data_IF_850319072815
#
_entry.id   IF_850319072815
#
_cell.length_a   1.000
_cell.length_b   1.000
_cell.length_c   1.000
_cell.angle_alpha   90.00
_cell.angle_beta   90.00
_cell.angle_gamma   90.00
#
_symmetry.space_group_name_H-M   'P 1'
#
loop_
_entity.id
_entity.type
_entity.pdbx_description
1 polymer ?
#
# COMPACT_ATOMS: atom_id res chain seq x y z
N UNK A 1 15.69 -22.74 11.82
CA UNK A 1 15.20 -21.92 10.36
C UNK A 1 15.38 -20.93 10.62
N UNK A 2 16.41 -20.85 9.15
CA UNK A 2 16.77 -19.69 8.48
C UNK A 2 15.85 -19.06 7.32
N UNK A 3 14.88 -17.55 7.29
CA UNK A 3 14.38 -17.11 6.44
C UNK A 3 15.09 -15.65 5.79
N UNK A 4 15.32 -15.77 4.32
CA UNK A 4 15.83 -14.86 3.98
C UNK A 4 14.46 -14.38 2.71
N UNK A 5 14.27 -12.43 4.19
CA UNK A 5 13.09 -11.74 3.48
C UNK A 5 13.73 -11.27 2.23
N UNK A 6 13.54 -11.00 0.90
CA UNK A 6 13.83 -9.95 0.16
C UNK A 6 12.47 -9.04 -0.76
N UNK A 7 13.05 -7.76 -0.18
CA UNK A 7 11.87 -6.47 -0.94
C UNK A 7 12.87 -5.19 -1.12
N UNK A 8 12.20 -4.83 -1.84
CA UNK A 8 12.65 -3.65 -2.03
C UNK A 8 12.54 -2.52 -0.85
N UNK A 9 11.87 -2.62 -0.52
CA UNK A 9 11.49 -1.33 0.68
C UNK A 9 11.99 -2.09 2.08
N UNK A 10 12.47 -1.46 2.69
CA UNK A 10 12.81 -1.64 4.09
C UNK A 10 13.52 -0.58 4.94
N UNK A 11 12.78 0.01 6.37
CA UNK A 11 13.45 0.89 7.14
C UNK A 11 15.07 1.27 6.67
N UNK A 12 15.56 2.28 6.49
CA UNK A 12 14.58 3.86 6.94
C UNK A 12 13.60 3.94 5.63
N UNK A 13 14.20 3.46 4.02
CA UNK A 13 13.55 3.23 2.94
C UNK A 13 12.17 2.70 2.95
N UNK A 14 10.95 2.58 3.39
CA UNK A 14 10.04 2.82 3.00
C UNK A 14 8.89 3.50 2.19
N UNK A 15 8.03 3.54 1.25
CA UNK A 15 7.64 4.35 0.90
C UNK A 15 5.93 3.65 0.54
N UNK A 16 5.72 2.55 0.67
CA UNK A 16 4.45 1.56 0.92
C UNK A 16 4.37 1.11 1.47
N UNK A 17 2.29 0.31 1.45
CA UNK A 17 2.27 -0.64 2.40
C UNK A 17 2.98 -2.26 2.04
N UNK A 18 4.15 -2.61 1.32
CA UNK A 18 4.56 -3.38 1.24
C UNK A 18 5.94 -3.48 2.14
N UNK A 19 6.58 -2.68 2.06
CA UNK A 19 7.52 -1.96 3.20
C UNK A 19 7.37 -2.40 4.59
N UNK A 20 6.23 -1.39 4.95
CA UNK A 20 5.36 -1.94 6.51
C UNK A 20 5.11 -3.61 7.11
N UNK A 21 4.50 -3.67 5.66
CA UNK A 21 4.14 -5.61 5.80
C UNK A 21 5.72 -6.35 6.09
N UNK A 22 6.49 -5.72 5.01
CA UNK A 22 8.08 -6.42 5.16
C UNK A 22 8.63 -6.39 6.36
N UNK A 23 8.36 -4.84 7.29
CA UNK A 23 9.34 -4.66 8.16
C UNK A 23 8.45 -5.47 9.55
N UNK A 24 6.64 -5.43 9.77
CA UNK A 24 6.22 -5.95 10.43
C UNK A 24 6.36 -7.47 10.62
N UNK A 25 6.17 -7.78 9.58
CA UNK A 25 6.37 -9.56 9.19
C UNK A 25 7.72 -10.12 9.70
N UNK A 26 8.83 -9.54 9.46
CA UNK A 26 10.59 -9.54 9.79
C UNK A 26 10.32 -9.54 11.19
N UNK A 27 9.89 -8.39 12.40
CA UNK A 27 9.72 -8.18 13.44
C UNK A 27 9.47 -9.49 14.26
N UNK A 28 8.27 -9.83 13.62
CA UNK A 28 7.40 -11.13 14.31
C UNK A 28 7.90 -12.57 14.23
N UNK A 29 8.24 -12.61 12.90
CA UNK A 29 9.34 -13.68 12.66
C UNK A 29 10.73 -13.87 13.51
N UNK A 30 11.37 -12.24 13.57
CA UNK A 30 12.36 -13.04 14.31
C UNK A 30 12.26 -13.42 16.23
N UNK A 31 10.86 -13.55 16.36
CA UNK A 31 10.68 -13.54 18.09
C UNK A 31 11.03 -15.24 17.53
N UNK A 32 10.48 -15.93 16.66
CA UNK A 32 10.60 -17.65 16.56
C UNK A 32 11.57 -18.41 15.48
N UNK A 33 12.34 -17.39 14.71
CA UNK A 33 13.58 -17.95 13.82
C UNK A 33 14.14 -16.90 12.92
N UNK A 34 15.61 -17.04 13.23
CA UNK A 34 16.23 -16.40 12.37
C UNK A 34 15.74 -15.56 10.89
N UNK A 35 15.93 -14.74 11.14
CA UNK A 35 15.37 -13.97 9.65
C UNK A 35 16.76 -13.03 9.22
N UNK A 36 16.86 -12.82 7.84
CA UNK A 36 17.46 -11.73 7.30
C UNK A 36 16.64 -11.35 6.07
N UNK A 37 16.80 -9.58 6.55
CA UNK A 37 15.88 -9.02 5.55
C UNK A 37 16.98 -8.76 4.19
N UNK A 38 16.91 -8.90 3.28
CA UNK A 38 18.24 -8.56 2.13
C UNK A 38 16.78 -7.65 0.88
N UNK A 39 17.43 -6.18 1.62
CA UNK A 39 16.61 -4.78 1.02
C UNK A 39 17.52 -3.99 0.06
N UNK A 40 17.16 -3.13 -1.24
CA UNK A 40 17.31 -2.49 -1.94
C UNK A 40 18.00 -1.11 -1.03
N UNK A 41 17.93 -0.15 -1.67
CA UNK A 41 18.59 1.18 -1.51
C UNK A 41 20.14 1.55 -0.15
N UNK A 42 21.28 0.61 -0.48
CA UNK A 42 22.34 1.02 0.33
C UNK A 42 22.20 -0.03 1.11
N UNK A 43 23.69 0.10 1.88
CA UNK A 43 24.02 -0.42 3.50
C UNK A 43 22.92 0.04 4.34
N UNK A 44 22.70 -0.68 5.35
CA UNK A 44 22.22 -0.35 6.81
C UNK A 44 23.30 -0.36 8.00
N UNK A 45 22.94 0.66 8.87
CA UNK A 45 23.40 0.29 10.00
C UNK A 45 22.85 -0.52 11.32
N UNK A 46 23.19 -0.62 12.43
CA UNK A 46 22.90 -1.40 13.32
C UNK A 46 21.39 -0.38 13.84
N UNK A 47 21.51 1.35 13.93
CA UNK A 47 20.17 1.73 14.20
C UNK A 47 19.39 1.88 13.22
N UNK A 48 19.36 1.45 11.82
CA UNK A 48 18.32 0.86 10.59
C UNK A 48 17.84 -0.47 10.72
N UNK A 49 17.78 -0.87 12.06
CA UNK A 49 17.67 -2.20 12.43
C UNK A 49 16.28 -2.05 13.28
N UNK A 50 15.04 -2.40 13.02
CA UNK A 50 14.37 -2.25 13.43
C UNK A 50 14.02 -3.36 15.00
N UNK A 51 13.48 -2.86 16.37
CA UNK A 51 13.49 -3.63 17.09
C UNK A 51 12.63 -5.00 16.99
N UNK A 52 13.01 -6.03 17.59
CA UNK A 52 11.84 -7.32 17.77
C UNK A 52 10.97 -6.88 18.67
N UNK A 53 9.99 -6.83 18.47
CA UNK A 53 8.83 -6.38 19.88
C UNK A 53 9.02 -7.06 21.46
N UNK A 54 9.58 -8.28 21.34
CA UNK A 54 9.81 -9.21 22.77
C UNK A 54 10.95 -9.97 22.60
N UNK A 55 12.00 -8.93 22.29
CA UNK A 55 13.75 -9.02 21.83
C UNK A 55 13.97 -9.86 23.64
N UNK A 56 13.40 -10.22 24.33
CA UNK A 56 14.06 -11.05 25.97
C UNK A 56 13.38 -12.34 25.79
N UNK A 57 12.23 -12.36 24.78
CA UNK A 57 11.84 -13.93 24.76
C UNK A 57 12.29 -14.30 23.09
N UNK A 58 13.20 -13.53 22.27
CA UNK A 58 13.34 -14.19 21.30
C UNK A 58 13.67 -15.17 20.97
N UNK A 59 13.63 -16.40 20.30
CA UNK A 59 13.85 -17.70 20.00
C UNK A 59 14.91 -17.38 18.06
N UNK A 60 14.46 -16.19 17.90
CA UNK A 60 15.24 -15.55 16.58
C UNK A 60 16.04 -14.89 16.71
N UNK A 61 16.86 -14.02 15.80
CA UNK A 61 17.71 -13.27 15.16
C UNK A 61 17.16 -12.38 14.05
N UNK A 62 17.17 -11.02 13.95
CA UNK A 62 17.09 -9.95 13.28
C UNK A 62 18.01 -9.62 12.40
N UNK A 63 18.31 -9.77 10.97
CA UNK A 63 19.56 -9.20 10.16
C UNK A 63 19.16 -8.53 8.99
N UNK A 64 19.45 -7.36 8.38
CA UNK A 64 19.33 -6.49 7.78
C UNK A 64 20.81 -6.40 6.72
N UNK A 65 20.48 -6.70 5.64
CA UNK A 65 21.75 -6.53 4.51
C UNK A 65 20.93 -5.65 3.76
N UNK A 66 21.13 -4.54 3.08
CA UNK A 66 20.85 -3.32 2.04
C UNK A 66 21.92 -3.42 1.10
N UNK A 67 21.23 -3.60 -0.30
CA UNK A 67 22.58 -3.46 -1.82
C UNK A 67 22.11 -2.09 -2.11
N UNK A 68 23.43 -1.71 -3.07
CA UNK A 68 23.52 -0.77 -4.26
C UNK A 68 23.10 -1.19 -5.32
N UNK A 69 22.93 -0.07 -5.85
CA UNK A 69 22.66 -0.30 -7.85
C UNK A 69 23.75 -0.50 -7.92
N UNK A 70 24.30 -1.67 -8.91
CA UNK A 70 25.64 -1.47 -9.42
C UNK A 70 26.17 -0.18 -9.98
N UNK A 71 27.21 0.20 -10.02
CA UNK A 71 27.89 1.76 -10.85
C UNK A 71 27.70 1.65 -12.46
N UNK A 72 28.09 0.53 -12.80
CA UNK A 72 27.88 -0.15 -14.17
C UNK A 72 26.31 0.21 -14.79
N UNK A 73 25.54 0.38 -14.02
CA UNK A 73 23.80 0.26 -14.37
C UNK A 73 23.57 1.75 -13.66
N UNK A 74 24.38 2.54 -13.46
CA UNK A 74 23.76 3.97 -12.58
C UNK A 74 22.85 4.57 -13.54
N UNK A 75 23.14 5.05 -15.08
CA UNK A 75 22.29 5.39 -15.73
C UNK A 75 21.49 4.73 -16.91
N UNK A 76 20.96 3.41 -16.08
CA UNK A 76 19.97 2.47 -16.62
C UNK A 76 18.71 2.92 -16.67
N UNK A 77 17.93 2.17 -17.30
CA UNK A 77 16.76 2.01 -17.15
C UNK A 77 16.28 1.23 -15.77
N UNK A 78 15.60 1.55 -14.98
CA UNK A 78 15.23 1.26 -14.07
C UNK A 78 14.68 -0.34 -13.32
N UNK A 79 14.43 -0.89 -14.22
CA UNK A 79 14.19 -2.23 -14.25
C UNK A 79 15.59 -3.19 -14.42
N UNK A 80 16.74 -2.52 -15.52
CA UNK A 80 17.81 -3.00 -15.18
C UNK A 80 18.46 -2.71 -14.02
N UNK A 81 18.45 -1.29 -13.95
CA UNK A 81 18.60 -1.33 -11.62
C UNK A 81 18.64 -2.69 -10.98
N UNK A 82 16.95 -2.51 -11.17
CA UNK A 82 16.57 -3.54 -10.10
C UNK A 82 17.01 -4.99 -10.28
N UNK A 83 17.29 -5.72 -11.42
CA UNK A 83 18.35 -6.71 -12.30
C UNK A 83 19.41 -6.79 -10.95
N UNK A 84 19.95 -5.80 -11.42
CA UNK A 84 21.50 -5.91 -11.07
C UNK A 84 21.89 -5.74 -9.21
N UNK A 85 20.79 -5.44 -8.76
CA UNK A 85 20.39 -5.64 -7.56
C UNK A 85 20.30 -7.24 -7.12
N UNK A 86 18.89 -7.36 -7.58
CA UNK A 86 18.80 -9.50 -7.38
C UNK A 86 19.75 -10.29 -8.11
N UNK A 87 20.42 -9.51 -9.16
CA UNK A 87 21.93 -10.75 -9.06
C UNK A 87 23.19 -10.67 -8.02
N UNK A 88 22.76 -9.47 -7.04
CA UNK A 88 23.69 -9.47 -5.76
C UNK A 88 22.92 -10.30 -4.39
N UNK A 89 21.80 -10.18 -4.44
CA UNK A 89 20.94 -10.69 -3.28
C UNK A 89 20.97 -12.39 -3.94
N UNK A 90 20.60 -12.09 -4.96
CA UNK A 90 20.41 -14.26 -5.47
C UNK A 90 21.81 -14.93 -5.28
N UNK A 91 22.72 -14.22 -5.23
CA UNK A 91 24.30 -14.51 -4.95
C UNK A 91 24.39 -14.66 -3.54
N UNK A 92 23.86 -14.09 -2.59
CA UNK A 92 23.98 -14.10 -1.10
C UNK A 92 22.94 -14.65 -0.39
N UNK A 93 22.26 -15.03 -1.03
CA UNK A 93 21.39 -15.63 -0.09
C UNK A 93 21.77 -17.12 0.65
N UNK A 94 21.61 -17.20 1.56
CA UNK A 94 21.84 -18.49 2.94
C UNK A 94 20.91 -18.60 3.35
N UNK A 95 19.73 -19.53 3.17
CA UNK A 95 18.83 -19.76 4.46
C UNK A 95 18.08 -20.94 4.14
N UNK A 96 16.75 -20.97 4.70
CA UNK A 96 16.62 -22.58 4.49
C UNK A 96 14.78 -22.19 3.76
N UNK A 97 14.68 -20.88 3.63
CA UNK A 97 13.52 -20.75 2.81
C UNK A 97 13.91 -18.89 2.32
N UNK A 98 13.42 -18.89 1.61
CA UNK A 98 13.53 -17.40 0.24
C UNK A 98 11.56 -17.15 0.49
N UNK A 99 11.64 -15.68 1.22
CA UNK A 99 10.22 -14.99 0.56
C UNK A 99 10.72 -13.40 0.32
N UNK A 100 10.32 -13.97 -1.06
CA UNK A 100 9.96 -12.22 -1.99
C UNK A 100 8.93 -11.76 -1.39
N UNK A 101 8.93 -10.19 -1.86
CA UNK A 101 7.90 -9.63 -2.01
C UNK A 101 8.20 -8.60 -2.83
N UNK A 102 7.02 -8.38 -3.74
CA UNK A 102 6.84 -7.36 -5.02
C UNK A 102 7.90 -7.59 -6.17
N UNK A 103 7.62 -7.46 -7.81
CA UNK A 103 8.37 -7.71 -8.51
C UNK A 103 9.71 -7.28 -8.73
N UNK A 104 9.80 -6.47 -7.44
CA UNK A 104 11.31 -6.08 -7.44
C UNK A 104 12.57 -6.78 -7.14
N UNK A 105 11.92 -7.71 -6.17
CA UNK A 105 13.05 -9.04 -5.59
C UNK A 105 12.30 -10.26 -5.91
N UNK A 106 11.26 -10.50 -6.81
CA UNK A 106 11.33 -11.67 -7.29
C UNK A 106 12.16 -12.34 -8.00
N UNK A 107 12.63 -11.37 -9.12
CA UNK A 107 13.75 -12.41 -9.62
C UNK A 107 14.84 -12.64 -9.06
N UNK A 108 15.13 -12.13 -8.11
CA UNK A 108 15.97 -12.77 -7.30
C UNK A 108 15.82 -13.88 -6.55
N UNK A 109 14.80 -14.15 -5.87
CA UNK A 109 14.07 -15.59 -5.62
C UNK A 109 14.33 -16.40 -6.15
N UNK A 110 13.92 -16.10 -7.59
CA UNK A 110 14.21 -17.02 -8.63
C UNK A 110 15.07 -17.66 -8.68
N UNK A 111 16.20 -16.51 -9.11
CA UNK A 111 17.58 -16.97 -9.31
C UNK A 111 18.23 -17.84 -8.02
N UNK A 112 17.97 -17.26 -6.56
CA UNK A 112 18.56 -17.57 -5.95
C UNK A 112 18.04 -19.07 -5.94
N UNK A 113 16.44 -19.37 -6.36
CA UNK A 113 16.09 -21.01 -5.66
C UNK A 113 16.62 -21.63 -7.10
N UNK A 114 17.14 -21.42 -8.05
CA UNK A 114 17.60 -22.44 -8.85
C UNK A 114 19.88 -22.31 -9.17
N UNK A 115 20.07 -21.50 -8.14
CA UNK A 115 21.48 -21.35 -7.59
C UNK A 115 21.63 -22.34 -6.61
N UNK A 116 20.71 -22.23 -6.08
CA UNK A 116 21.29 -22.70 -4.12
C UNK A 116 20.16 -24.17 -3.96
N UNK A 117 19.17 -24.19 -5.08
CA UNK A 117 18.06 -25.09 -4.43
C UNK A 117 17.22 -24.48 -3.28
N UNK A 118 17.14 -23.93 -2.84
CA UNK A 118 16.23 -23.06 -1.25
C UNK A 118 15.23 -22.93 -2.31
N UNK A 119 13.88 -23.04 -1.26
CA UNK A 119 12.60 -23.38 -1.48
C UNK A 119 12.33 -21.59 -1.55
N UNK A 120 11.43 -21.83 -2.82
CA UNK A 120 10.93 -19.74 -2.97
C UNK A 120 9.36 -19.92 -2.33
N UNK A 121 9.26 -19.04 -1.41
CA UNK A 121 7.91 -18.15 -1.36
C UNK A 121 7.80 -16.92 -2.00
N UNK A 122 6.75 -16.31 -2.30
CA UNK A 122 6.29 -14.94 -2.94
C UNK A 122 5.24 -14.39 -1.88
N UNK A 123 5.11 -13.25 -1.49
CA UNK A 123 3.77 -12.59 -1.33
C UNK A 123 3.53 -11.50 -2.56
N UNK A 124 1.97 -11.49 -3.20
CA UNK A 124 1.62 -10.92 -3.58
C UNK A 124 0.77 -9.52 -3.29
N UNK A 125 1.96 -8.29 -3.36
CA UNK A 125 0.93 -7.02 -2.70
C UNK A 125 0.71 -6.28 -4.16
N UNK A 126 0.97 -6.37 -5.38
CA UNK A 126 0.45 -6.25 -6.82
C UNK A 126 0.41 -7.05 -7.47
N UNK A 127 0.46 -7.08 -9.00
CA UNK A 127 0.56 -7.82 -10.01
C UNK A 127 0.81 -6.53 -11.18
N UNK A 128 2.07 -6.53 -11.52
CA UNK A 128 1.94 -6.23 -12.90
C UNK A 128 1.06 -5.99 -14.10
N UNK A 129 0.10 -7.30 -14.21
CA UNK A 129 -0.37 -7.45 -15.50
C UNK A 129 -1.83 -6.34 -15.02
N UNK A 130 -1.91 -6.14 -13.85
CA UNK A 130 -2.99 -5.07 -13.40
C UNK A 130 -2.71 -3.67 -12.87
N UNK A 131 -1.70 -3.26 -13.88
CA UNK A 131 -0.79 -2.10 -12.65
C UNK A 131 0.04 -1.74 -15.04
N UNK A 132 -1.09 -1.71 -15.52
CA UNK A 132 -0.59 -0.84 -17.15
C UNK A 132 -0.10 0.38 -17.13
N UNK A 133 -0.43 1.17 -16.30
CA UNK A 133 0.08 2.66 -16.00
C UNK A 133 1.53 2.22 -15.56
N UNK A 134 2.02 0.95 -15.06
CA UNK A 134 3.61 1.20 -14.36
C UNK A 134 4.64 1.67 -16.07
N UNK A 135 3.66 1.41 -17.09
CA UNK A 135 4.60 1.96 -18.35
C UNK A 135 5.09 3.13 -18.20
N UNK A 136 4.13 3.84 -17.89
CA UNK A 136 4.46 5.78 -17.79
C UNK A 136 6.04 5.89 -16.83
N UNK A 137 6.18 4.76 -15.93
CA UNK A 137 7.33 5.10 -15.19
C UNK A 137 8.51 4.42 -15.31
N UNK A 138 8.15 3.00 -16.06
CA UNK A 138 9.20 1.92 -16.90
C UNK A 138 9.50 1.85 -17.87
N UNK A 139 8.62 2.57 -18.99
CA UNK A 139 9.06 2.44 -20.21
C UNK A 139 8.80 1.26 -20.73
N UNK A 140 10.35 0.72 -21.60
CA UNK A 140 10.27 -0.44 -22.49
C UNK A 140 10.77 -1.54 -20.86
N UNK A 141 11.05 -0.99 -19.93
CA UNK A 141 11.05 -1.59 -18.58
C UNK A 141 10.21 -2.33 -17.79
N UNK A 142 8.81 -1.95 -18.23
CA UNK A 142 8.07 -2.66 -17.77
C UNK A 142 7.67 -3.81 -18.54
N UNK A 143 8.12 -4.49 -19.84
CA UNK A 143 8.12 -5.90 -20.39
C UNK A 143 9.02 -6.74 -19.20
N UNK A 144 10.34 -5.70 -18.71
CA UNK A 144 11.03 -6.79 -17.84
C UNK A 144 10.46 -7.33 -16.44
N UNK A 145 10.04 -5.85 -15.97
CA UNK A 145 9.39 -6.54 -14.61
C UNK A 145 8.02 -7.33 -14.47
N UNK A 146 7.40 -7.19 -15.82
CA UNK A 146 6.33 -8.23 -16.21
C UNK A 146 6.56 -9.53 -16.35
N UNK A 147 7.72 -9.37 -16.93
CA UNK A 147 8.87 -11.16 -17.31
C UNK A 147 9.14 -11.77 -16.27
N UNK A 148 10.27 -11.14 -15.24
CA UNK A 148 10.53 -11.23 -14.35
C UNK A 148 9.49 -11.66 -13.17
N UNK A 149 8.59 -11.11 -13.00
CA UNK A 149 7.03 -11.45 -12.05
C UNK A 149 6.79 -12.63 -12.27
N UNK A 150 6.53 -13.01 -13.90
CA UNK A 150 5.65 -13.83 -13.84
C UNK A 150 6.95 -15.40 -13.94
N UNK A 151 8.34 -14.91 -14.47
CA UNK A 151 8.96 -16.14 -14.25
C UNK A 151 9.02 -16.59 -12.46
N UNK A 152 9.22 -15.84 -11.73
CA UNK A 152 8.93 -15.92 -10.30
C UNK A 152 7.77 -16.66 -9.88
N UNK A 153 6.50 -16.28 -10.25
CA UNK A 153 5.52 -16.73 -9.72
C UNK A 153 4.86 -18.33 -10.23
N UNK A 154 5.12 -18.39 -11.42
CA UNK A 154 4.84 -19.74 -12.30
C UNK A 154 6.12 -20.74 -11.46
N UNK A 155 7.02 -20.54 -10.96
CA UNK A 155 8.24 -21.34 -10.68
C UNK A 155 8.48 -21.35 -8.94
N UNK A 156 7.29 -20.14 -7.70
CA UNK A 156 7.01 -20.38 -7.25
C UNK A 156 6.76 -21.87 -6.18
N UNK A 157 7.32 -22.18 -5.04
CA UNK A 157 6.91 -23.43 -4.08
C UNK A 157 5.23 -23.29 -3.67
N UNK A 158 5.39 -21.96 -3.42
CA UNK A 158 3.86 -21.33 -2.86
C UNK A 158 3.99 -19.49 -2.90
N UNK A 159 2.64 -19.11 -3.43
CA UNK A 159 2.49 -17.94 -3.45
C UNK A 159 1.25 -17.53 -2.17
N UNK A 160 1.70 -16.06 -1.47
CA UNK A 160 0.47 -15.75 -0.62
C UNK A 160 -0.28 -14.53 -1.27
N UNK A 161 -1.16 -15.00 -1.53
CA UNK A 161 -1.91 -14.12 -1.67
C UNK A 161 -3.01 -13.02 -0.44
N UNK A 162 -2.50 -11.71 -0.54
CA UNK A 162 -3.04 -11.39 0.43
C UNK A 162 -4.84 -10.55 0.74
N UNK A 163 -5.23 -11.65 -0.18
CA UNK A 163 -6.82 -11.35 -0.01
C UNK A 163 -7.19 -12.62 -1.15
N UNK A 164 -8.76 -12.89 -0.75
CA UNK A 164 -9.87 -14.08 -1.50
C UNK A 164 -9.41 -13.27 -3.00
N UNK A 165 -9.24 -11.74 -3.44
CA UNK A 165 -9.82 -11.16 -4.81
C UNK A 165 -8.11 -11.30 -5.20
N UNK A 166 -7.16 -10.76 -4.22
CA UNK A 166 -5.56 -10.95 -5.18
C UNK A 166 -5.39 -12.24 -5.42
N UNK A 167 -5.71 -13.56 -4.55
CA UNK A 167 -5.74 -14.86 -5.13
C UNK A 167 -6.22 -15.23 -6.92
N UNK A 168 -7.70 -14.53 -6.95
CA UNK A 168 -8.47 -14.57 -8.02
C UNK A 168 -7.07 -13.61 -9.10
N UNK A 169 -7.22 -12.90 -8.52
CA UNK A 169 -6.69 -12.00 -9.95
C UNK A 169 -4.94 -12.87 -10.29
N UNK A 170 -4.14 -13.30 -9.06
CA UNK A 170 -2.63 -14.18 -9.51
C UNK A 170 -3.54 -15.01 -10.82
N UNK A 171 -4.39 -16.37 -10.16
CA UNK A 171 -4.62 -17.08 -11.33
C UNK A 171 -4.94 -16.67 -12.21
N UNK A 172 -5.63 -15.45 -12.50
CA UNK A 172 -6.24 -14.90 -13.99
C UNK A 172 -4.73 -14.56 -14.74
N UNK A 173 -3.84 -13.91 -14.01
CA UNK A 173 -2.67 -13.22 -14.63
C UNK A 173 -1.43 -14.13 -15.31
N UNK A 174 -1.52 -14.97 -14.25
CA UNK A 174 -0.56 -16.99 -14.16
C UNK A 174 -1.20 -18.21 -14.31
N UNK A 175 -2.17 -18.37 -16.12
CA UNK A 175 -2.93 -19.25 -16.19
C UNK A 175 -2.10 -20.83 -15.86
N UNK A 176 -1.03 -20.69 -15.66
CA UNK A 176 0.56 -22.22 -15.79
C UNK A 176 0.50 -21.92 -14.47
N UNK A 177 0.18 -21.20 -13.28
CA UNK A 177 0.64 -21.23 -11.86
C UNK A 177 -0.43 -22.26 -11.26
N UNK A 178 -0.13 -23.70 -10.65
CA UNK A 178 -0.84 -24.68 -9.96
C UNK A 178 -1.71 -24.09 -9.24
N UNK A 179 -3.11 -24.11 -9.00
CA UNK A 179 -3.68 -23.22 -7.94
C UNK A 179 -3.71 -23.98 -6.72
N UNK A 180 -3.19 -24.60 -6.34
CA UNK A 180 -3.05 -25.33 -4.64
C UNK A 180 -1.64 -24.68 -4.22
N UNK A 181 -0.88 -24.18 -5.16
CA UNK A 181 0.48 -22.88 -4.26
C UNK A 181 -0.09 -21.83 -4.32
N UNK A 182 -1.19 -21.43 -4.20
CA UNK A 182 -1.53 -19.96 -4.39
C UNK A 182 -3.26 -20.46 -2.96
N UNK A 183 -1.90 -19.91 -1.95
CA UNK A 183 -2.56 -19.43 -0.57
C UNK A 183 -2.77 -18.25 0.01
N UNK A 184 -4.19 -17.73 0.92
CA UNK A 184 -4.75 -16.78 1.29
C UNK A 184 -4.10 -15.99 2.63
N UNK A 185 -3.32 -15.37 2.67
CA UNK A 185 -2.84 -14.92 4.36
C UNK A 185 -3.35 -13.39 3.81
N UNK A 186 -3.74 -13.11 4.85
CA UNK A 186 -4.16 -11.53 5.21
C UNK A 186 -3.00 -11.17 5.63
N UNK A 187 -2.80 -9.40 5.04
CA UNK A 187 -1.99 -8.72 6.13
C UNK A 187 -2.72 -8.45 7.39
N UNK A 188 -2.08 -8.54 8.46
CA UNK A 188 -2.76 -7.74 9.58
C UNK A 188 -1.62 -6.28 10.13
N UNK A 189 -2.32 -5.65 11.21
CA UNK A 189 -1.89 -4.69 11.81
C UNK A 189 -1.81 -4.86 13.52
N UNK A 190 -1.06 -4.08 14.02
CA UNK A 190 -0.60 -3.96 15.50
C UNK A 190 -1.77 -3.33 15.47
N UNK A 191 -2.81 -3.52 16.38
CA UNK A 191 -3.69 -2.84 17.11
C UNK A 191 -3.47 -1.56 17.89
N UNK A 192 -2.81 -2.24 19.25
CA UNK A 192 -2.02 -1.16 19.83
C UNK A 192 -1.11 0.00 19.20
N UNK A 193 -0.68 -0.08 17.93
CA UNK A 193 -0.10 1.18 17.18
C UNK A 193 -1.40 2.23 16.57
N UNK A 194 -2.74 1.84 17.11
CA UNK A 194 -3.67 2.22 16.50
C UNK A 194 -4.60 3.22 17.85
N UNK A 195 -4.05 3.19 19.15
CA UNK A 195 -4.65 3.56 20.00
C UNK A 195 -5.21 5.02 20.08
N UNK A 196 -6.29 5.11 20.76
CA UNK A 196 -6.69 6.88 20.65
C UNK A 196 -5.43 7.51 21.37
N UNK A 197 -5.09 8.37 20.82
CA UNK A 197 -3.98 9.50 21.26
C UNK A 197 -4.79 10.05 22.37
N UNK A 198 -3.91 10.20 23.53
CA UNK A 198 -4.00 11.05 24.46
C UNK A 198 -4.40 12.76 24.81
N UNK A 199 -5.36 13.51 24.84
CA UNK A 199 -5.50 14.52 24.68
C UNK A 199 -4.67 15.34 24.48
N UNK A 200 -3.54 15.13 25.12
CA UNK A 200 -2.23 16.09 24.93
C UNK A 200 -1.06 15.36 24.27
N UNK A 201 -1.36 14.31 23.47
CA UNK A 201 -0.16 14.06 22.93
C UNK A 201 -0.02 14.70 21.56
N UNK A 202 1.15 15.13 21.48
CA UNK A 202 1.98 16.26 20.52
C UNK A 202 0.88 16.03 18.92
N UNK A 203 0.84 14.42 18.99
CA UNK A 203 -0.12 14.23 16.68
C UNK A 203 -0.97 15.18 16.71
N UNK A 204 -2.05 15.62 17.96
CA UNK A 204 -3.19 16.54 17.66
C UNK A 204 -3.06 18.22 17.43
N UNK A 205 -1.70 18.39 17.41
CA UNK A 205 -0.84 19.49 16.49
C UNK A 205 -1.09 19.64 15.26
N UNK A 206 -1.48 18.12 14.72
CA UNK A 206 -1.20 18.47 13.14
C UNK A 206 -2.49 19.14 12.82
N UNK A 207 -4.02 19.42 13.72
CA UNK A 207 -5.15 20.44 12.98
C UNK A 207 -4.66 21.68 13.15
N UNK A 208 -4.34 22.06 14.22
CA UNK A 208 -3.65 23.13 13.93
C UNK A 208 -2.97 24.06 12.81
N UNK A 209 -1.72 23.08 12.65
CA UNK A 209 -0.39 23.06 11.73
C UNK A 209 -0.90 23.58 10.17
N UNK A 210 -2.14 22.75 9.81
CA UNK A 210 -2.93 22.79 8.52
C UNK A 210 -4.57 23.70 8.61
N UNK A 211 -4.83 23.80 9.67
CA UNK A 211 -5.67 24.73 9.33
C UNK A 211 -6.89 23.79 9.73
N UNK A 212 -6.89 22.64 9.87
CA UNK A 212 -8.44 22.00 10.00
C UNK A 212 -9.29 21.89 11.37
N UNK A 213 -10.17 22.39 10.28
CA UNK A 213 -11.29 22.85 11.52
C UNK A 213 -12.23 21.43 12.05
N UNK A 214 -12.23 21.10 13.65
CA UNK A 214 -11.95 20.00 14.15
C UNK A 214 -13.72 19.93 14.26
N UNK A 215 -14.73 21.18 14.17
CA UNK A 215 -16.45 21.37 14.39
C UNK A 215 -16.57 20.81 13.01
N UNK A 216 -16.50 20.89 11.83
CA UNK A 216 -16.36 20.33 11.24
C UNK A 216 -16.92 18.80 10.25
N UNK A 217 -17.68 18.38 9.79
CA UNK A 217 -17.68 17.10 8.86
C UNK A 217 -16.50 16.72 8.34
N UNK A 218 -15.51 15.75 8.40
CA UNK A 218 -14.24 15.76 7.51
C UNK A 218 -14.08 14.20 7.36
N UNK A 219 -13.87 14.34 6.11
CA UNK A 219 -12.76 13.16 5.09
C UNK A 219 -11.84 13.19 5.02
N UNK A 220 -11.38 12.28 4.91
CA UNK A 220 -9.97 11.97 4.95
C UNK A 220 -9.40 11.07 4.11
N UNK A 221 -8.58 11.26 3.01
CA UNK A 221 -7.52 10.60 2.33
C UNK A 221 -6.10 10.24 2.68
N UNK A 222 -5.63 8.93 2.78
CA UNK A 222 -4.32 9.04 1.92
C UNK A 222 -3.66 7.81 1.98
N UNK A 223 -2.58 8.73 1.20
CA UNK A 223 -2.31 7.48 -0.35
C UNK A 223 -1.31 8.49 -0.94
N UNK A 224 -0.27 7.85 -1.67
CA UNK A 224 0.53 8.34 -2.68
C UNK A 224 -0.19 8.79 -4.10
N UNK A 225 0.25 9.63 -4.69
CA UNK A 225 -0.31 10.44 -5.79
C UNK A 225 -0.03 9.38 -7.00
N UNK A 226 -0.90 8.31 -6.99
CA UNK A 226 -0.46 7.35 -8.02
C UNK A 226 -2.27 7.32 -8.77
N UNK A 227 -1.89 6.78 -10.28
CA UNK A 227 -2.81 6.23 -10.77
C UNK A 227 -3.77 5.38 -9.91
N UNK A 228 -3.04 4.02 -9.59
CA UNK A 228 -3.56 3.16 -8.69
C UNK A 228 -4.61 3.57 -7.42
N UNK A 229 -3.84 4.92 -7.00
CA UNK A 229 -4.81 5.37 -5.94
C UNK A 229 -5.98 6.34 -5.71
N UNK A 230 -5.94 6.45 -7.09
CA UNK A 230 -7.55 6.85 -7.68
C UNK A 230 -7.52 8.52 -7.64
N UNK A 231 -6.64 9.04 -7.05
CA UNK A 231 -6.86 10.48 -6.36
C UNK A 231 -7.58 11.59 -7.64
N UNK A 232 -6.95 11.17 -9.15
CA UNK A 232 -7.91 12.26 -9.89
C UNK A 232 -9.72 11.97 -9.93
N UNK A 233 -10.21 10.58 -9.74
CA UNK A 233 -11.17 10.53 -9.81
C UNK A 233 -12.01 11.21 -8.26
N UNK A 234 -11.29 10.51 -7.26
CA UNK A 234 -12.02 11.83 -6.31
C UNK A 234 -11.97 13.06 -6.22
N UNK A 235 -10.87 13.96 -6.72
CA UNK A 235 -11.13 15.24 -6.88
C UNK A 235 -12.63 15.99 -7.79
N UNK A 236 -12.58 14.94 -8.42
CA UNK A 236 -13.88 15.02 -9.76
C UNK A 236 -14.86 14.60 -8.55
N UNK A 237 -15.12 13.92 -7.93
CA UNK A 237 -16.39 13.29 -7.18
C UNK A 237 -16.61 14.49 -6.10
N UNK A 238 -15.48 15.18 -5.63
CA UNK A 238 -15.77 16.32 -4.43
C UNK A 238 -16.30 17.51 -4.87
N UNK A 239 -17.07 17.55 -6.15
CA UNK A 239 -18.16 18.35 -7.18
C UNK A 239 -19.02 18.37 -6.57
N UNK A 240 -19.25 17.20 -6.44
CA UNK A 240 -20.81 16.24 -5.58
C UNK A 240 -20.90 16.17 -4.39
N UNK A 241 -19.99 16.53 -3.29
CA UNK A 241 -20.16 16.92 -1.98
C UNK A 241 -20.29 17.85 -1.59
N UNK A 242 -21.24 18.26 -0.46
CA UNK A 242 -21.53 19.60 0.35
C UNK A 242 -19.88 20.13 0.52
N UNK A 243 -20.08 21.63 -0.04
CA UNK A 243 -19.21 22.40 0.74
C UNK A 243 -18.72 22.31 1.99
N UNK A 244 -20.14 22.06 3.29
CA UNK A 244 -19.67 22.36 4.09
C UNK A 244 -18.91 21.29 4.78
N UNK A 245 -18.90 20.31 4.28
CA UNK A 245 -18.10 19.07 4.53
C UNK A 245 -16.54 19.16 4.40
N UNK A 246 -15.77 19.33 5.30
CA UNK A 246 -14.47 19.59 5.32
C UNK A 246 -13.41 17.73 4.55
N UNK A 247 -12.45 18.24 3.68
CA UNK A 247 -11.89 17.19 2.85
C UNK A 247 -10.59 17.55 3.09
N UNK A 248 -9.82 16.91 3.95
CA UNK A 248 -8.35 16.70 4.22
C UNK A 248 -7.43 15.07 3.17
N UNK A 249 -6.49 15.58 2.69
CA UNK A 249 -5.92 14.82 1.33
C UNK A 249 -4.65 15.13 1.87
N UNK A 250 -3.69 13.88 2.52
CA UNK A 250 -2.66 13.47 2.77
C UNK A 250 -2.53 12.84 1.73
N UNK A 251 -1.82 13.32 0.54
CA UNK A 251 -1.47 12.93 -0.55
C UNK A 251 0.59 13.58 -1.20
N UNK A 252 0.95 12.52 -1.11
CA UNK A 252 2.19 13.38 -1.84
C UNK A 252 3.36 12.12 -2.69
N UNK A 253 4.65 12.39 -2.82
CA UNK A 253 5.39 11.05 -3.28
C UNK A 253 4.59 10.98 -4.98
N UNK A 254 4.37 11.68 -5.63
CA UNK A 254 3.65 11.11 -7.11
C UNK A 254 4.90 9.85 -7.97
N UNK A 255 4.01 9.25 -8.16
CA UNK A 255 4.63 8.18 -9.81
C UNK A 255 5.55 8.87 -10.35
N UNK A 256 5.10 9.85 -10.75
CA UNK A 256 5.25 10.54 -12.47
C UNK A 256 5.13 11.83 -12.00
N UNK A 257 6.23 13.11 -12.89
CA UNK A 257 5.98 14.51 -12.81
C UNK A 257 4.15 14.75 -13.62
N UNK A 258 4.20 14.12 -14.54
CA UNK A 258 2.62 14.00 -14.94
C UNK A 258 1.28 13.68 -14.45
N UNK A 259 1.80 12.77 -13.74
CA UNK A 259 -0.04 12.69 -12.45
C UNK A 259 0.09 14.00 -11.46
N UNK A 260 1.57 14.31 -10.93
CA UNK A 260 1.54 15.58 -10.23
C UNK A 260 1.00 16.72 -10.74
N UNK A 261 1.34 17.06 -11.73
CA UNK A 261 0.39 18.24 -12.65
C UNK A 261 -0.82 17.63 -12.55
N UNK A 262 -1.32 16.99 -13.16
CA UNK A 262 -2.97 16.97 -13.30
C UNK A 262 -3.19 17.02 -12.19
N UNK A 263 -2.76 16.22 -11.10
CA UNK A 263 -3.61 16.81 -9.78
C UNK A 263 -3.53 17.77 -8.92
N UNK A 264 -2.35 18.53 -9.09
CA UNK A 264 -2.35 19.96 -8.87
C UNK A 264 -3.58 20.63 -9.40
N UNK A 265 -3.71 20.85 -11.03
CA UNK A 265 -4.14 21.78 -11.59
C UNK A 265 -6.22 21.14 -11.19
N UNK A 266 -6.22 19.87 -10.80
CA UNK A 266 -7.02 19.72 -10.67
C UNK A 266 -7.92 20.25 -8.68
N UNK A 267 -6.96 19.96 -8.05
CA UNK A 267 -6.62 20.32 -6.98
C UNK A 267 -7.49 21.91 -6.65
N UNK A 268 -6.35 22.93 -7.69
CA UNK A 268 -5.95 24.76 -7.88
C UNK A 268 -7.62 24.72 -8.18
N UNK A 269 -8.80 23.79 -9.08
CA UNK A 269 -9.71 24.45 -9.42
C UNK A 269 -10.99 24.17 -8.62
N UNK A 270 -10.49 22.83 -8.11
CA UNK A 270 -11.73 22.41 -6.89
C UNK A 270 -11.82 23.20 -5.53
N UNK A 271 -10.50 23.64 -5.33
CA UNK A 271 -10.23 24.86 -4.16
C UNK A 271 -10.65 25.86 -4.33
N UNK A 272 -10.61 26.61 -5.61
CA UNK A 272 -11.38 27.93 -6.07
C UNK A 272 -12.95 27.86 -6.29
N UNK A 273 -13.50 26.32 -6.32
CA UNK A 273 -15.06 26.17 -7.05
C UNK A 273 -15.35 25.74 -5.31
N UNK A 274 -14.57 25.18 -4.57
CA UNK A 274 -15.52 24.52 -3.18
C UNK A 274 -15.00 25.40 -2.18
N UNK A 275 -13.50 25.59 -1.75
CA UNK A 275 -13.28 25.77 -0.37
C UNK A 275 -13.13 24.43 0.40
N UNK A 276 -12.98 24.79 1.90
CA UNK A 276 -13.15 23.54 2.58
C UNK A 276 -12.24 22.28 2.01
N UNK A 277 -10.58 22.64 1.57
CA UNK A 277 -9.84 21.51 1.37
C UNK A 277 -8.74 21.65 1.74
N UNK A 278 -8.08 20.86 2.75
CA UNK A 278 -6.52 20.34 2.75
C UNK A 278 -6.00 19.64 2.24
N UNK A 279 -4.81 20.27 1.53
CA UNK A 279 -3.65 19.09 0.98
C UNK A 279 -2.60 19.62 1.67
N UNK A 280 -2.07 17.64 1.92
CA UNK A 280 -1.04 17.98 2.90
C UNK A 280 -0.05 17.17 1.71
N UNK A 281 1.41 17.73 1.31
CA UNK A 281 1.82 17.20 0.86
C UNK A 281 3.09 16.24 1.32
N UNK A 282 3.28 16.30 2.20
CA UNK A 282 4.21 15.57 3.08
C UNK A 282 3.93 14.35 3.65
N UNK A 283 4.73 13.24 3.79
CA UNK A 283 4.50 12.40 4.30
C UNK A 283 4.26 12.41 6.09
N UNK A 284 3.60 12.40 6.38
CA UNK A 284 2.90 12.72 8.18
C UNK A 284 3.97 11.93 8.90
N UNK A 285 4.36 11.92 10.47
CA UNK A 285 4.74 11.03 11.26
C UNK A 285 3.68 10.03 11.78
N UNK A 286 3.79 9.06 12.20
CA UNK A 286 2.73 8.04 12.58
C UNK A 286 1.42 8.61 13.42
N UNK A 287 2.23 9.56 15.01
CA UNK A 287 1.60 9.94 15.86
C UNK A 287 0.52 11.27 14.98
N UNK A 288 1.11 11.75 13.70
CA UNK A 288 -0.14 12.51 13.59
C UNK A 288 -1.00 12.60 12.56
N UNK A 289 -0.70 11.50 11.51
CA UNK A 289 -1.28 10.84 10.93
C UNK A 289 -2.51 9.46 12.05
N UNK A 290 -2.45 9.06 12.85
CA UNK A 290 -3.10 8.64 14.19
C UNK A 290 -4.17 9.79 14.28
N UNK A 291 -3.60 10.50 14.71
CA UNK A 291 -4.35 12.11 14.96
C UNK A 291 -5.65 12.22 14.59
N UNK A 292 -5.22 12.35 13.01
CA UNK A 292 -5.96 12.83 11.66
C UNK A 292 -7.00 11.69 11.81
N UNK A 293 -6.58 10.14 11.75
CA UNK A 293 -7.67 8.88 11.63
C UNK A 293 -8.89 9.10 12.81
N UNK A 294 -8.50 9.34 13.89
CA UNK A 294 -8.71 9.73 15.47
C UNK A 294 -9.83 10.46 15.50
N UNK A 295 -9.51 11.92 14.19
CA UNK A 295 -10.05 13.36 14.22
C UNK A 295 -10.95 13.58 13.49
N UNK A 296 -10.93 12.62 12.47
CA UNK A 296 -11.95 12.61 10.84
C UNK A 296 -13.04 12.01 11.34
N UNK A 297 -14.10 12.07 10.43
CA UNK A 297 -15.41 11.24 10.75
C UNK A 297 -15.75 10.29 9.36
N UNK A 298 -14.64 10.08 8.54
CA UNK A 298 -14.77 9.06 7.26
C UNK A 298 -13.21 9.13 6.44
N UNK A 299 -13.04 7.78 6.18
CA UNK A 299 -11.96 7.52 5.23
C UNK A 299 -12.08 7.22 3.70
N UNK A 300 -11.56 7.71 2.79
CA UNK A 300 -11.94 7.51 1.27
C UNK A 300 -11.09 6.62 1.21
N UNK A 301 -11.35 5.73 -0.04
CA UNK A 301 -10.55 5.10 -0.67
C UNK A 301 -10.65 4.80 -1.89
N UNK A 302 -10.37 5.40 -3.04
CA UNK A 302 -11.13 5.76 -3.96
C UNK A 302 -9.98 4.58 -4.91
N UNK A 303 -9.63 4.22 -4.87
CA UNK A 303 -8.34 3.00 -5.49
C UNK A 303 -8.99 2.39 -6.78
N UNK A 304 -8.41 1.99 -7.43
CA UNK A 304 -8.67 1.39 -9.12
C UNK A 304 -8.47 -0.26 -9.12
N UNK A 305 -7.29 -0.11 -8.25
CA UNK A 305 -6.49 -1.46 -7.75
C UNK A 305 -6.21 -1.57 -6.84
N UNK A 306 -6.69 -2.36 -5.59
CA UNK A 306 -6.44 -2.67 -4.26
C UNK A 306 -6.36 -4.22 -3.83
N UNK A 307 -5.26 -4.31 -3.43
CA UNK A 307 -5.18 -6.45 -3.28
C UNK A 307 -5.50 -6.37 -1.69
N UNK A 308 -5.47 -5.09 -1.09
CA UNK A 308 -5.85 -5.39 0.47
C UNK A 308 -6.20 -4.38 1.19
N UNK A 309 -5.46 -2.96 0.94
CA UNK A 309 -5.61 -2.06 2.12
C UNK A 309 -5.02 -2.03 3.45
N UNK A 310 -3.63 -2.13 3.38
CA UNK A 310 -3.39 -2.25 4.84
C UNK A 310 -3.67 -0.36 5.49
N UNK A 311 -4.16 0.93 4.68
CA UNK A 311 -4.62 2.16 5.03
C UNK A 311 -5.82 1.52 5.68
N UNK A 312 -6.88 0.72 4.92
CA UNK A 312 -7.88 0.76 5.28
C UNK A 312 -8.23 0.17 6.79
N UNK A 313 -7.63 -0.80 6.93
CA UNK A 313 -7.14 -1.76 8.29
C UNK A 313 -6.66 -0.70 9.30
N UNK A 314 -6.04 0.11 8.91
CA UNK A 314 -5.55 1.51 9.83
C UNK A 314 -6.36 2.46 10.25
N UNK A 315 -7.17 2.71 9.19
CA UNK A 315 -8.71 3.74 9.68
C UNK A 315 -9.85 3.36 9.80
N UNK A 316 -9.91 1.64 10.23
CA UNK A 316 -10.72 1.12 10.91
C UNK A 316 -10.17 0.64 12.21
N UNK A 317 -8.80 0.40 12.29
CA UNK A 317 -8.38 0.17 13.93
C UNK A 317 -8.38 1.22 14.94
N UNK A 318 -8.81 2.37 14.10
CA UNK A 318 -8.98 3.85 14.65
C UNK A 318 -10.71 3.94 14.84
N UNK A 319 -11.53 3.58 14.62
CA UNK A 319 -12.97 3.10 14.72
C UNK A 319 -13.27 4.11 13.28
N UNK A 320 -12.91 4.72 12.54
CA UNK A 320 -12.98 5.56 10.81
C UNK A 320 -13.67 4.70 10.22
N UNK A 321 -14.64 5.02 9.99
CA UNK A 321 -16.02 4.59 8.75
C UNK A 321 -14.90 4.70 7.16
N UNK A 322 -14.89 3.44 6.88
CA UNK A 322 -14.47 3.77 5.11
C UNK A 322 -15.18 3.63 3.97
N UNK A 323 -15.18 4.51 3.26
CA UNK A 323 -15.91 4.54 2.14
C UNK A 323 -14.55 4.27 1.01
N UNK A 324 -15.17 2.99 0.29
CA UNK A 324 -14.11 3.04 -0.90
C UNK A 324 -14.71 2.58 -2.11
N UNK A 325 -14.11 2.13 -3.29
CA UNK A 325 -14.29 1.99 -4.66
C UNK A 325 -14.55 0.05 -4.40
N UNK A 326 -15.94 -0.06 -5.17
CA UNK A 326 -16.62 -1.72 -5.30
C UNK A 326 -15.37 -2.45 -5.76
N UNK A 327 -14.18 -2.73 -5.29
CA UNK A 327 -13.50 -3.56 -6.33
C UNK A 327 -13.71 -5.09 -5.79
N UNK A 328 -13.32 -6.14 -6.57
CA UNK A 328 -13.08 -7.06 -6.35
C UNK A 328 -12.52 -8.04 -5.25
N UNK A 329 -11.20 -7.32 -4.73
CA UNK A 329 -10.75 -7.70 -3.99
C UNK A 329 -11.26 -7.18 -2.49
N UNK A 330 -12.03 -5.67 -2.04
CA UNK A 330 -13.13 -5.60 -1.26
C UNK A 330 -13.88 -6.31 -0.84
N UNK A 331 -14.46 -6.83 -1.76
CA UNK A 331 -16.01 -7.48 -1.41
C UNK A 331 -15.83 -8.49 -0.94
N UNK A 332 -14.86 -9.36 -1.15
CA UNK A 332 -14.56 -10.56 -0.63
C UNK A 332 -13.94 -11.02 0.88
N UNK A 333 -13.25 -10.02 1.07
CA UNK A 333 -12.46 -9.80 1.91
C UNK A 333 -13.01 -8.93 3.46
N UNK A 334 -14.02 -8.01 3.25
CA UNK A 334 -14.31 -7.33 3.86
C UNK A 334 -15.77 -7.34 4.65
N UNK A 335 -16.56 -8.58 3.23
CA UNK A 335 -18.01 -8.75 3.67
C UNK A 335 -18.93 -9.02 5.33
N UNK A 336 -17.76 -9.27 6.15
CA UNK A 336 -17.97 -9.88 7.51
C UNK A 336 -17.94 -8.32 8.44
N UNK A 337 -17.07 -7.23 7.99
CA UNK A 337 -16.52 -6.04 8.56
C UNK A 337 -17.65 -4.40 8.83
N UNK A 338 -18.77 -4.49 9.57
CA UNK A 338 -19.34 -3.55 9.82
C UNK A 338 -18.43 -2.30 10.20
N UNK A 339 -18.40 -1.18 9.88
CA UNK A 339 -19.11 -0.43 9.29
C UNK A 339 -18.18 0.34 7.53
N UNK A 340 -17.97 -0.75 6.43
CA UNK A 340 -17.51 -0.31 5.06
C UNK A 340 -18.94 -0.25 4.41
N UNK A 341 -18.47 1.33 3.57
CA UNK A 341 -19.68 2.03 2.63
C UNK A 341 -18.46 1.33 1.04
N UNK A 342 -19.72 0.44 0.12
CA UNK A 342 -18.73 0.32 -1.09
C UNK A 342 -19.67 1.29 -1.80
N UNK A 343 -18.67 1.85 -2.99
CA UNK A 343 -19.38 2.48 -4.31
C UNK A 343 -18.58 1.97 -5.49
N UNK A 344 -19.51 1.52 -7.05
CA UNK A 344 -18.79 1.18 -7.90
C UNK A 344 -18.28 2.38 -8.61
N UNK A 345 -16.92 2.18 -8.82
CA UNK A 345 -16.20 3.04 -10.24
C UNK A 345 -16.83 2.66 -11.35
N UNK A 346 -17.91 3.73 -11.78
CA UNK A 346 -18.51 3.45 -13.48
C UNK A 346 -17.39 4.03 -14.02
N UNK A 347 -16.60 3.18 -15.35
CA UNK A 347 -15.55 3.64 -16.12
C UNK A 347 -16.48 4.50 -16.83
N UNK A 348 -16.55 5.92 -16.83
CA UNK A 348 -16.76 7.07 -18.16
C UNK A 348 -16.11 6.39 -19.24
N UNK A 349 -16.30 5.15 -20.13
CA UNK A 349 -16.05 5.71 -21.66
C UNK A 349 -17.26 6.33 -21.89
N UNK A 350 -17.08 7.17 -22.30
CA UNK A 350 -18.32 8.30 -23.48
C UNK A 350 -19.28 7.32 -23.71
N UNK A 351 -20.11 7.86 -23.05
CA UNK A 351 -22.02 8.51 -23.47
C UNK A 351 -22.37 8.92 -22.46
N UNK A 352 -23.38 9.99 -22.57
CA UNK A 352 -23.76 10.61 -21.80
C UNK A 352 -25.06 9.81 -21.03
N UNK A 353 -25.25 9.20 -19.80
CA UNK A 353 -26.75 8.23 -19.39
C UNK A 353 -26.71 9.22 -18.28
N UNK A 354 -28.28 9.42 -17.95
CA UNK A 354 -29.01 9.97 -16.92
C UNK A 354 -29.00 9.90 -15.36
N UNK A 355 -28.40 10.44 -14.66
CA UNK A 355 -28.93 10.78 -13.21
C UNK A 355 -29.19 9.35 -12.17
N UNK A 356 -28.30 8.30 -11.97
CA UNK A 356 -28.25 7.47 -10.48
C UNK A 356 -27.07 7.79 -9.20
N UNK A 357 -26.57 8.95 -10.07
CA UNK A 357 -25.41 9.39 -8.93
C UNK A 357 -25.84 10.40 -7.91
N UNK A 358 -26.98 11.13 -7.92
CA UNK A 358 -27.59 11.85 -6.79
C UNK A 358 -28.22 11.31 -5.63
N UNK A 359 -28.21 9.69 -5.26
CA UNK A 359 -28.95 9.47 -4.22
C UNK A 359 -28.73 8.50 -3.01
N UNK A 360 -26.40 8.39 -3.93
CA UNK A 360 -26.16 7.81 -2.53
C UNK A 360 -25.43 8.57 -1.14
N UNK A 361 -25.27 10.43 -2.34
CA UNK A 361 -24.87 11.63 -1.39
C UNK A 361 -26.23 11.85 -0.17
N UNK A 362 -27.10 11.33 -0.82
CA UNK A 362 -28.24 12.28 0.33
C UNK A 362 -29.00 11.52 1.41
N UNK A 363 -28.49 9.97 1.16
CA UNK A 363 -28.81 8.62 2.27
C UNK A 363 -27.65 9.10 3.60
N UNK A 364 -26.11 9.58 3.33
CA UNK A 364 -25.53 10.08 3.98
C UNK A 364 -25.94 11.18 4.63
N UNK A 365 -26.44 12.11 4.77
CA UNK A 365 -26.70 13.03 5.22
C UNK A 365 -27.80 13.21 6.47
N UNK A 366 -28.81 11.88 6.15
CA UNK A 366 -30.11 11.32 6.73
C UNK A 366 -29.38 10.44 8.05
N UNK A 367 -28.44 9.83 7.74
CA UNK A 367 -28.41 8.71 9.20
C UNK A 367 -27.73 9.21 10.09
N UNK A 368 -26.44 10.47 10.34
CA UNK A 368 -26.20 10.72 11.44
C UNK A 368 -27.05 11.55 11.98
N UNK A 369 -28.33 11.94 11.79
CA UNK A 369 -28.82 12.64 12.63
C UNK A 369 -30.05 11.93 13.80
N UNK A 370 -29.53 10.93 13.48
CA UNK A 370 -30.77 9.94 14.32
C UNK A 370 -30.48 9.37 15.52
N UNK A 371 -28.82 9.60 16.00
CA UNK A 371 -28.04 8.73 17.34
C UNK A 371 -27.45 9.85 17.96
N UNK A 372 -27.69 10.83 18.01
CA UNK A 372 -28.22 11.82 19.14
C UNK A 372 -29.36 12.36 19.79
N UNK A 373 -29.55 11.52 20.82
CA UNK A 373 -30.94 11.84 21.82
C UNK A 373 -31.00 10.50 22.33
#
# INVERSE_FOLDING_TARGET
MKVDILTREYPPHVYGGAGVHAEELSKVLAERIDVTVRAFDGKRTEADIPAIPNAADAKGSLKVVGYDTPSELADANPALKTFGVDLQIANDVDADIIHAHTWYACLAGYLAKMLHGTPLVITAHSLEPFRPWKREQLGGGYNLSSWGEKEAYEHADRVIAVSGGMRKDILTAYPNLDPNKVVVVYNGITMADFATPAPDDPGWKVFERYHIDRSKPTLLFVGRITRQKGLPYLLKALHLISKDIQVVLCAGAPDTPEIAEEVKIAFAKLDEERGNIVWIEEMLPKPELNALEHGCDAFICPSIYEPLGIVNLEAMACGLPVVASALAAFRKSWSTVKPAIWFRLTSCTTAPAPHRSGQVCTRYGRRHRQNHG
#
